data_IF_352012226750
#
_entry.id   IF_352012226750
#
_cell.length_a   1.000
_cell.length_b   1.000
_cell.length_c   1.000
_cell.angle_alpha   90.00
_cell.angle_beta   90.00
_cell.angle_gamma   90.00
#
_symmetry.space_group_name_H-M   'P 1'
#
loop_
_entity.id
_entity.type
_entity.pdbx_description
1 polymer ?
#
# COMPACT_ATOMS: atom_id res chain seq x y z
N UNK A 1 -45.10 2.18 -6.68
CA UNK A 1 -44.22 1.65 -7.52
C UNK A 1 -42.78 1.56 -7.50
N UNK A 2 -42.31 0.51 -6.93
CA UNK A 2 -40.87 0.34 -6.69
C UNK A 2 -40.98 -1.03 -6.87
N UNK A 3 -41.36 -1.70 -6.47
CA UNK A 3 -41.74 -3.01 -6.51
C UNK A 3 -41.56 -4.30 -7.68
N UNK A 4 -41.55 -3.76 -8.67
CA UNK A 4 -41.24 -3.94 -10.05
C UNK A 4 -39.81 -3.66 -10.15
N UNK A 5 -39.12 -2.81 -9.94
CA UNK A 5 -37.70 -2.53 -9.60
C UNK A 5 -36.33 -2.98 -9.42
N UNK A 6 -37.05 -3.69 -7.77
CA UNK A 6 -36.45 -4.35 -7.55
C UNK A 6 -36.55 -6.05 -7.79
N UNK A 7 -37.28 -6.14 -8.57
CA UNK A 7 -37.47 -7.49 -9.46
C UNK A 7 -36.43 -7.85 -10.26
N UNK A 8 -36.04 -6.97 -10.91
CA UNK A 8 -35.54 -6.43 -12.31
C UNK A 8 -34.11 -5.99 -11.93
N UNK A 9 -33.56 -5.44 -10.59
CA UNK A 9 -32.62 -4.71 -10.68
C UNK A 9 -30.91 -5.86 -10.60
N UNK A 10 -31.73 -6.67 -9.86
CA UNK A 10 -30.04 -7.83 -9.68
C UNK A 10 -30.01 -8.19 -11.31
N UNK A 11 -30.62 -8.09 -12.78
CA UNK A 11 -30.35 -7.79 -14.01
C UNK A 11 -29.59 -7.30 -14.50
N UNK A 12 -29.71 -6.21 -13.92
CA UNK A 12 -28.92 -5.04 -14.82
C UNK A 12 -27.80 -4.35 -13.73
N UNK A 13 -27.94 -4.48 -11.87
CA UNK A 13 -27.14 -3.71 -11.14
C UNK A 13 -26.30 -4.87 -10.51
N UNK A 14 -27.32 -6.11 -10.26
CA UNK A 14 -26.89 -6.63 -9.02
C UNK A 14 -24.90 -7.06 -8.99
N UNK A 15 -24.33 -7.38 -10.28
CA UNK A 15 -22.95 -7.60 -10.21
C UNK A 15 -21.92 -6.60 -9.38
N UNK A 16 -22.55 -4.96 -9.85
CA UNK A 16 -22.13 -3.94 -9.49
C UNK A 16 -22.23 -3.71 -8.06
N UNK A 17 -23.50 -3.79 -7.49
CA UNK A 17 -23.92 -4.52 -6.34
C UNK A 17 -22.88 -5.08 -5.39
N UNK A 18 -22.66 -6.04 -5.72
CA UNK A 18 -21.93 -7.20 -5.54
C UNK A 18 -20.86 -7.20 -4.74
N UNK A 19 -20.26 -6.01 -5.46
CA UNK A 19 -18.95 -5.76 -6.31
C UNK A 19 -18.57 -4.50 -4.87
N UNK A 20 -19.50 -3.68 -4.82
CA UNK A 20 -19.45 -2.85 -3.91
C UNK A 20 -19.46 -3.06 -2.36
N UNK A 21 -20.72 -4.31 -2.50
CA UNK A 21 -20.89 -4.65 -1.23
C UNK A 21 -19.62 -5.62 -0.50
N UNK A 22 -18.66 -6.16 -1.48
CA UNK A 22 -17.58 -6.58 -1.04
C UNK A 22 -16.47 -5.64 -0.53
N UNK A 23 -16.58 -4.58 -1.20
CA UNK A 23 -15.78 -3.56 -1.03
C UNK A 23 -15.76 -2.69 0.74
N UNK A 24 -16.68 -2.91 0.42
CA UNK A 24 -17.99 -2.11 2.01
C UNK A 24 -17.44 -3.05 3.15
N UNK A 25 -17.23 -4.74 2.67
CA UNK A 25 -17.05 -5.55 3.89
C UNK A 25 -15.84 -5.05 4.15
N UNK A 26 -14.61 -4.95 3.52
CA UNK A 26 -13.63 -4.54 3.58
C UNK A 26 -12.95 -3.26 4.59
N UNK A 27 -14.25 -2.69 4.99
CA UNK A 27 -13.68 -1.87 5.76
C UNK A 27 -13.59 -2.01 6.98
N UNK A 28 -13.00 -1.41 7.80
CA UNK A 28 -12.63 -1.63 9.58
C UNK A 28 -13.75 -1.63 9.96
N UNK A 29 -13.78 -2.62 10.94
CA UNK A 29 -14.91 -2.37 12.23
C UNK A 29 -14.70 -1.85 13.28
N UNK A 30 -15.89 -1.40 13.77
CA UNK A 30 -15.24 -0.85 15.35
C UNK A 30 -14.56 -1.69 15.98
N UNK A 31 -14.52 -2.89 16.06
CA UNK A 31 -13.57 -3.77 17.11
C UNK A 31 -12.50 -3.46 16.41
N UNK A 32 -11.91 -3.62 15.26
CA UNK A 32 -10.64 -2.97 14.33
C UNK A 32 -10.16 -1.99 14.83
N UNK A 33 -10.97 -0.79 15.05
CA UNK A 33 -10.80 0.77 15.21
C UNK A 33 -10.14 0.31 16.78
N UNK A 34 -11.29 -0.18 17.78
CA UNK A 34 -10.91 -1.01 19.39
C UNK A 34 -9.32 -1.28 19.66
N UNK A 35 -8.85 -2.16 18.43
CA UNK A 35 -7.64 -2.53 18.66
C UNK A 35 -6.63 -1.86 18.37
N UNK A 36 -6.87 -1.22 16.77
CA UNK A 36 -5.84 -0.29 16.45
C UNK A 36 -5.60 0.71 17.60
N UNK A 37 -6.51 1.35 18.43
CA UNK A 37 -6.79 2.64 19.56
C UNK A 37 -5.39 2.34 20.75
N UNK A 38 -5.71 0.93 20.66
CA UNK A 38 -4.69 -0.01 21.90
C UNK A 38 -2.90 0.20 21.68
N UNK A 39 -3.01 0.16 20.28
CA UNK A 39 -1.22 -0.55 19.85
C UNK A 39 -0.62 1.20 20.36
N UNK A 40 0.82 0.34 20.76
CA UNK A 40 1.45 0.76 20.83
C UNK A 40 2.60 1.51 19.81
N UNK A 41 2.83 0.49 19.02
CA UNK A 41 4.00 0.12 18.48
C UNK A 41 3.57 0.30 17.09
N UNK A 42 4.45 0.85 15.53
CA UNK A 42 4.19 0.63 14.49
C UNK A 42 3.62 -1.03 13.84
N UNK A 43 4.57 -1.95 14.44
CA UNK A 43 4.40 -2.88 14.26
C UNK A 43 3.30 -3.90 14.89
N UNK A 44 2.58 -3.33 15.90
CA UNK A 44 1.33 -3.56 16.43
C UNK A 44 0.40 -3.67 15.53
N UNK A 45 0.12 -1.97 14.80
CA UNK A 45 -0.62 -1.27 13.96
C UNK A 45 -0.50 -2.41 12.43
N UNK A 46 0.59 -2.69 12.15
CA UNK A 46 0.57 -3.94 10.89
C UNK A 46 0.14 -5.10 11.58
N UNK A 47 0.74 -5.21 12.36
CA UNK A 47 0.00 -6.79 13.19
C UNK A 47 -1.77 -7.07 12.46
N UNK A 48 -2.30 -5.94 13.29
CA UNK A 48 -3.71 -5.75 13.53
C UNK A 48 -4.34 -5.80 11.89
N UNK A 49 -3.75 -5.03 11.05
CA UNK A 49 -3.78 -4.03 9.27
C UNK A 49 -4.13 -5.81 8.67
N UNK A 50 -2.91 -6.60 8.97
CA UNK A 50 -2.22 -8.14 8.22
C UNK A 50 -3.52 -9.10 8.21
N UNK A 51 -4.18 -8.68 9.35
CA UNK A 51 -5.76 -9.55 9.72
C UNK A 51 -6.97 -9.17 8.91
N UNK A 52 -6.77 -8.57 8.33
CA UNK A 52 -7.86 -7.46 7.15
C UNK A 52 -7.30 -7.16 5.83
N UNK A 53 -8.00 -7.15 5.25
CA UNK A 53 -8.19 -7.11 3.78
C UNK A 53 -6.89 -6.07 2.98
N UNK A 54 -6.21 -5.00 3.81
CA UNK A 54 -5.32 -4.15 3.69
C UNK A 54 -3.60 -5.03 3.64
N UNK A 55 -3.74 -6.09 3.79
CA UNK A 55 -2.46 -6.87 3.83
C UNK A 55 -1.66 -6.91 2.80
N UNK A 56 -2.26 -6.79 1.56
CA UNK A 56 -1.62 -6.80 -0.03
C UNK A 56 -0.98 -5.39 -0.23
N UNK A 57 -0.90 -4.35 0.74
CA UNK A 57 -0.45 -3.29 0.90
C UNK A 57 0.49 -2.33 2.08
N UNK A 58 0.90 -3.54 2.90
CA UNK A 58 1.87 -3.35 3.74
C UNK A 58 2.60 -4.04 3.63
N UNK A 59 2.83 -5.45 2.56
CA UNK A 59 3.82 -6.20 1.96
C UNK A 59 4.80 -5.01 0.92
N UNK A 60 4.24 -4.24 0.27
CA UNK A 60 5.32 -3.56 -0.39
C UNK A 60 5.96 -2.75 0.06
N UNK A 61 6.12 -2.23 1.38
CA UNK A 61 7.59 -1.52 1.60
C UNK A 61 8.51 -1.94 1.90
N UNK A 62 8.41 -3.32 2.16
CA UNK A 62 9.83 -4.31 2.23
C UNK A 62 10.52 -4.41 0.62
N UNK A 63 9.61 -4.50 -0.05
CA UNK A 63 10.32 -4.39 -1.00
C UNK A 63 10.71 -3.62 -1.91
N UNK A 64 10.22 -2.34 -1.83
CA UNK A 64 10.82 -0.83 -2.15
C UNK A 64 12.20 -0.51 -0.97
N UNK A 65 12.50 -1.02 0.10
CA UNK A 65 14.09 -1.06 0.62
C UNK A 65 14.72 -1.78 0.17
N UNK A 66 14.43 -2.77 -0.49
CA UNK A 66 14.86 -4.12 -1.35
C UNK A 66 15.51 -3.54 -2.58
N UNK A 67 15.28 -3.03 -3.11
CA UNK A 67 15.12 -2.49 -4.24
C UNK A 67 16.17 -1.00 -4.17
N UNK A 68 16.07 -0.31 -3.05
CA UNK A 68 16.99 1.24 -2.99
C UNK A 68 18.31 0.45 -2.46
N UNK A 69 18.67 -0.61 -2.11
CA UNK A 69 19.81 -0.84 -1.79
C UNK A 69 20.31 -1.91 -2.71
N UNK A 70 19.50 -2.34 -3.60
CA UNK A 70 20.29 -3.21 -5.20
C UNK A 70 20.74 -2.04 -5.46
N UNK A 71 19.85 -0.80 -5.74
CA UNK A 71 20.22 0.25 -6.63
C UNK A 71 21.59 1.01 -6.27
N UNK A 72 21.85 0.85 -4.73
CA UNK A 72 23.09 1.95 -4.23
C UNK A 72 24.26 0.85 -4.76
N UNK A 73 24.16 -0.21 -4.93
CA UNK A 73 25.79 -0.71 -5.09
C UNK A 73 25.50 -0.53 -6.36
N UNK A 74 24.61 -1.12 -7.35
CA UNK A 74 24.65 -1.15 -9.17
C UNK A 74 25.27 0.59 -9.20
N UNK A 75 24.97 1.68 -9.07
CA UNK A 75 25.52 3.38 -9.11
C UNK A 75 26.75 3.39 -8.93
N UNK A 76 27.60 2.70 -8.34
CA UNK A 76 29.01 2.63 -8.08
C UNK A 76 29.80 1.96 -9.34
N UNK A 77 29.44 1.49 -10.09
CA UNK A 77 29.96 0.48 -11.24
C UNK A 77 30.10 1.53 -12.32
N UNK A 78 29.16 2.54 -12.78
CA UNK A 78 29.33 3.29 -14.16
C UNK A 78 30.24 4.82 -13.72
N UNK A 79 30.29 5.13 -12.32
CA UNK A 79 31.52 6.42 -12.19
C UNK A 79 32.74 5.74 -12.20
N UNK A 80 33.06 4.58 -12.72
CA UNK A 80 34.48 4.47 -12.55
C UNK A 80 34.77 3.90 -14.20
N UNK A 81 33.70 4.55 -15.07
CA UNK A 81 34.42 4.37 -16.46
C UNK A 81 34.01 5.81 -17.25
N UNK A 82 33.42 6.55 -16.65
CA UNK A 82 33.94 7.80 -17.28
C UNK A 82 35.15 8.96 -15.96
N UNK A 83 36.35 8.73 -16.49
CA UNK A 83 37.22 9.13 -16.05
C UNK A 83 37.07 10.64 -15.62
N UNK A 84 36.24 11.27 -14.72
CA UNK A 84 36.47 12.48 -14.52
C UNK A 84 37.24 12.68 -13.14
N UNK A 85 37.75 13.82 -13.17
CA UNK A 85 39.02 13.85 -11.89
C UNK A 85 38.01 14.55 -10.73
N UNK A 86 38.27 13.99 -9.60
CA UNK A 86 37.87 14.53 -8.51
C UNK A 86 38.65 15.56 -8.44
N UNK A 87 38.28 17.08 -8.11
CA UNK A 87 38.88 18.30 -8.34
C UNK A 87 38.12 19.61 -8.94
N UNK A 88 36.68 19.48 -8.75
CA UNK A 88 36.28 20.62 -9.51
C UNK A 88 34.94 20.94 -8.47
N UNK A 89 34.72 21.98 -7.87
CA UNK A 89 33.61 22.82 -7.04
C UNK A 89 33.79 22.10 -5.19
N UNK A 90 34.61 23.13 -5.13
CA UNK A 90 34.67 24.21 -3.97
C UNK A 90 33.32 24.19 -3.09
N UNK A 91 33.88 24.17 -2.05
CA UNK A 91 32.74 25.07 -0.32
C UNK A 91 32.61 26.07 -0.83
N UNK A 92 31.48 26.70 -0.69
CA UNK A 92 31.04 28.15 -0.82
C UNK A 92 29.88 28.04 0.21
N UNK A 93 30.36 28.20 1.75
CA UNK A 93 29.26 28.54 2.49
C UNK A 93 27.24 29.29 2.75
#
# INVERSE_FOLDING_TARGET
MYEFEALTFNIDSGYLEAIVRGHISGLLTAADYNNLCQCETLDDIKMHLSATEYDPFLQNDLQNHKIKSSQMHNNNRFYNLSGATIDDYSYCD
#
